data_IF_918695444943
#
_entry.id   IF_918695444943
#
_cell.length_a   1.000
_cell.length_b   1.000
_cell.length_c   1.000
_cell.angle_alpha   90.00
_cell.angle_beta   90.00
_cell.angle_gamma   90.00
#
_symmetry.space_group_name_H-M   'P 1'
#
loop_
_entity.id
_entity.type
_entity.pdbx_description
1 polymer ?
#
# COMPACT_ATOMS: atom_id res chain seq x y z
N UNK A 1 -4.91 -7.37 -11.85
CA UNK A 1 -5.69 -8.38 -10.76
C UNK A 1 -6.27 -9.15 -10.62
N UNK A 2 -7.10 -10.21 -10.22
CA UNK A 2 -8.52 -10.56 -10.14
C UNK A 2 -9.26 -9.46 -9.54
N UNK A 3 -10.65 -9.28 -9.88
CA UNK A 3 -11.35 -8.40 -9.26
C UNK A 3 -11.81 -8.53 -7.79
N UNK A 4 -11.09 -7.80 -6.41
CA UNK A 4 -11.90 -8.00 -5.27
C UNK A 4 -13.30 -8.63 -5.39
N UNK A 5 -14.41 -7.93 -6.12
CA UNK A 5 -15.80 -8.60 -6.37
C UNK A 5 -15.92 -9.10 -7.52
N UNK A 6 -16.60 -10.32 -7.55
CA UNK A 6 -16.85 -10.47 -8.49
C UNK A 6 -18.35 -11.28 -8.92
N UNK A 7 -19.08 -10.62 -8.27
CA UNK A 7 -20.46 -10.86 -8.52
C UNK A 7 -21.46 -9.88 -7.52
N UNK A 8 -22.09 -8.90 -8.78
CA UNK A 8 -22.83 -9.56 -9.76
C UNK A 8 -22.08 -9.05 -10.57
N UNK A 9 -21.36 -7.92 -10.23
CA UNK A 9 -20.20 -7.92 -11.97
C UNK A 9 -19.28 -7.55 -10.98
N UNK A 10 -17.87 -7.34 -11.94
CA UNK A 10 -16.84 -7.89 -11.57
C UNK A 10 -16.45 -6.65 -11.08
N UNK A 11 -15.33 -6.41 -9.87
CA UNK A 11 -15.42 -5.23 -9.72
C UNK A 11 -13.59 -4.57 -9.01
N UNK A 12 -12.69 -3.82 -9.23
CA UNK A 12 -11.97 -3.47 -8.56
C UNK A 12 -11.82 -2.47 -8.04
N UNK A 13 -11.17 -2.51 -6.64
CA UNK A 13 -10.61 -1.42 -5.40
C UNK A 13 -9.65 -0.28 -5.68
N UNK A 14 -9.96 0.30 -5.38
CA UNK A 14 -8.84 1.76 -5.74
C UNK A 14 -7.66 1.07 -4.97
N UNK A 15 -8.00 0.66 -4.15
CA UNK A 15 -6.31 -0.11 -3.67
C UNK A 15 -6.03 -1.38 -4.41
N UNK A 16 -6.60 -1.98 -5.30
CA UNK A 16 -5.70 -2.88 -6.07
C UNK A 16 -5.38 -2.28 -7.30
N UNK A 17 -6.13 -1.55 -7.87
CA UNK A 17 -5.26 -0.69 -8.86
C UNK A 17 -4.14 0.15 -8.55
N UNK A 18 -4.12 0.95 -7.14
CA UNK A 18 -2.74 1.45 -6.71
C UNK A 18 -1.77 0.31 -6.39
N UNK A 19 -2.53 -1.09 -6.11
CA UNK A 19 -1.31 -1.45 -6.11
C UNK A 19 0.00 -2.37 -7.11
N UNK A 20 -0.99 -1.98 -8.49
CA UNK A 20 -0.02 -2.27 -10.11
C UNK A 20 0.77 -1.10 -10.00
N UNK A 21 1.26 -0.65 -9.25
CA UNK A 21 2.16 0.74 -10.00
C UNK A 21 3.61 0.75 -9.04
N UNK A 22 3.19 0.03 -7.94
CA UNK A 22 3.75 -0.22 -6.32
C UNK A 22 5.08 -1.31 -7.05
N UNK A 23 6.62 -0.97 -6.87
CA UNK A 23 7.19 -2.19 -6.52
C UNK A 23 6.82 -3.16 -5.46
N UNK A 24 7.78 -3.97 -5.40
CA UNK A 24 7.41 -5.25 -4.11
C UNK A 24 8.10 -4.78 -3.14
N UNK A 25 7.78 -3.59 -2.00
CA UNK A 25 8.41 -3.51 -1.45
C UNK A 25 7.24 -3.25 0.23
N UNK A 26 7.65 -2.89 1.21
CA UNK A 26 6.59 -3.57 2.51
C UNK A 26 6.71 -1.89 3.09
N UNK A 27 5.47 -1.49 3.48
CA UNK A 27 5.14 -0.42 4.25
C UNK A 27 3.96 -0.51 4.94
N UNK A 28 4.58 -0.27 6.57
CA UNK A 28 5.80 0.32 7.05
C UNK A 28 6.73 -0.77 7.10
N UNK A 29 8.32 0.04 6.89
CA UNK A 29 9.32 -1.38 6.61
C UNK A 29 9.14 -2.37 7.77
N UNK A 30 8.61 -1.49 9.38
CA UNK A 30 8.77 -2.26 10.54
C UNK A 30 7.50 -3.17 10.55
N UNK A 31 7.48 -4.04 10.24
CA UNK A 31 6.33 -5.39 10.70
C UNK A 31 5.45 -4.77 12.33
N UNK A 32 4.27 -4.94 11.64
CA UNK A 32 2.96 -4.63 13.06
C UNK A 32 3.09 -6.12 13.53
N UNK A 33 3.23 -5.55 14.98
CA UNK A 33 2.85 -7.02 15.99
C UNK A 33 2.10 -7.98 15.70
N UNK A 34 0.86 -7.03 15.17
CA UNK A 34 -0.66 -7.84 14.99
C UNK A 34 -0.98 -6.94 13.47
N UNK A 35 -1.58 -7.77 12.77
CA UNK A 35 -2.40 -6.79 11.28
C UNK A 35 -3.17 -5.56 11.84
N UNK A 36 -2.61 -4.68 11.33
CA UNK A 36 -3.44 -3.47 11.40
C UNK A 36 -5.14 -3.27 11.10
N UNK A 37 -5.69 -3.90 11.16
CA UNK A 37 -7.14 -3.69 10.51
C UNK A 37 -8.32 -3.06 11.64
N UNK A 38 -8.22 -1.67 11.52
CA UNK A 38 -8.79 -0.80 11.92
C UNK A 38 -10.17 -0.94 11.35
N UNK A 39 -11.45 -0.34 11.93
CA UNK A 39 -12.52 -0.19 11.66
C UNK A 39 -12.72 1.18 10.52
N UNK A 40 -11.97 1.93 10.66
CA UNK A 40 -11.68 3.49 10.34
C UNK A 40 -10.54 3.79 9.85
N UNK A 41 -9.91 2.71 8.46
CA UNK A 41 -9.15 2.81 7.90
C UNK A 41 -7.53 3.81 7.96
N UNK A 42 -8.06 3.95 9.47
CA UNK A 42 -6.18 5.19 9.63
C UNK A 42 -4.98 4.78 9.69
N UNK A 43 -5.01 3.06 9.74
CA UNK A 43 -3.27 2.22 9.36
C UNK A 43 -3.40 2.31 8.00
N UNK A 44 -2.14 1.96 7.47
CA UNK A 44 -1.65 1.68 6.44
C UNK A 44 -0.84 0.57 6.08
N UNK A 45 -0.77 -0.58 5.37
CA UNK A 45 -0.39 -1.57 5.01
C UNK A 45 0.04 -1.91 3.87
N UNK A 46 0.88 -1.77 3.53
CA UNK A 46 1.46 -2.46 1.66
C UNK A 46 2.62 -3.52 2.31
N UNK A 47 2.17 -4.35 1.66
CA UNK A 47 3.13 -6.02 2.34
C UNK A 47 3.48 -6.61 0.46
N UNK A 48 4.38 -6.21 -0.02
CA UNK A 48 5.04 -7.28 -1.70
C UNK A 48 4.44 -6.67 -2.22
N UNK A 49 4.44 -4.96 -1.89
CA UNK A 49 3.49 -4.12 -3.28
C UNK A 49 2.10 -3.76 -3.36
N UNK A 50 1.45 -4.99 -2.65
CA UNK A 50 -0.03 -4.86 -2.60
C UNK A 50 -0.25 -3.76 -1.27
N UNK A 51 -1.11 -2.95 -1.43
CA UNK A 51 -1.93 -1.96 -0.63
C UNK A 51 -3.42 -2.87 0.22
N UNK A 52 -3.03 -3.33 1.61
CA UNK A 52 -4.06 -4.22 2.02
C UNK A 52 -4.82 -3.43 2.75
N UNK A 53 -4.36 -2.35 3.55
CA UNK A 53 -4.88 -1.65 4.40
C UNK A 53 -4.67 -0.09 4.31
N UNK A 54 -5.72 0.95 4.78
CA UNK A 54 -5.47 2.30 4.75
C UNK A 54 -6.03 2.64 3.40
N UNK A 55 -6.04 4.21 3.65
CA UNK A 55 -6.20 5.36 2.99
C UNK A 55 -4.81 6.09 2.27
N UNK A 56 -4.57 6.18 1.20
CA UNK A 56 -3.58 6.82 0.39
C UNK A 56 -3.70 8.28 0.90
N UNK A 57 -2.83 9.05 1.24
CA UNK A 57 -2.80 10.04 1.70
C UNK A 57 -1.83 10.78 2.14
N UNK A 58 -1.31 12.37 1.81
CA UNK A 58 -0.07 12.97 1.68
C UNK A 58 0.94 12.49 2.57
N UNK A 59 0.72 12.63 3.98
CA UNK A 59 1.78 11.62 5.16
C UNK A 59 1.95 10.45 4.77
N UNK A 60 1.29 9.36 3.87
CA UNK A 60 1.98 8.13 3.08
C UNK A 60 2.80 8.64 2.35
N UNK A 61 2.33 9.17 0.90
CA UNK A 61 2.89 9.47 -0.64
C UNK A 61 3.90 10.68 -0.59
N UNK A 62 4.02 11.74 0.41
CA UNK A 62 4.33 12.87 0.43
C UNK A 62 6.03 12.67 0.83
N UNK A 63 6.36 14.40 0.77
CA UNK A 63 8.08 14.31 1.28
C UNK A 63 8.39 14.14 2.50
N UNK A 64 7.82 12.64 3.38
CA UNK A 64 8.35 12.83 4.66
C UNK A 64 9.06 11.70 5.04
N UNK A 65 9.98 11.94 6.50
CA UNK A 65 10.90 10.49 6.43
C UNK A 65 10.14 9.15 6.45
N UNK A 66 10.14 8.68 6.14
CA UNK A 66 9.36 7.09 6.68
C UNK A 66 8.54 6.69 5.32
N UNK A 67 7.69 8.16 4.82
CA UNK A 67 7.24 7.80 3.49
C UNK A 67 7.32 6.55 2.69
N UNK A 68 6.05 6.51 1.75
CA UNK A 68 6.36 5.46 0.78
C UNK A 68 7.40 5.77 0.05
N UNK A 69 7.53 6.63 -0.41
CA UNK A 69 8.58 7.10 -2.14
C UNK A 69 9.90 7.09 -1.26
N UNK A 70 10.20 7.47 0.35
CA UNK A 70 11.39 7.26 1.76
C UNK A 70 11.64 5.90 1.10
N UNK A 71 10.63 4.68 1.29
CA UNK A 71 11.02 3.46 1.63
C UNK A 71 11.20 2.60 0.12
N UNK A 72 10.80 3.25 -0.77
CA UNK A 72 10.76 2.44 -2.43
C UNK A 72 12.14 2.87 -2.81
N UNK A 73 12.87 4.54 -2.49
CA UNK A 73 14.04 5.04 -3.04
C UNK A 73 15.26 3.82 -2.41
N UNK A 74 15.30 3.47 -1.05
CA UNK A 74 15.93 3.27 -0.22
C UNK A 74 16.49 1.56 -0.29
N UNK A 75 15.12 1.35 -0.75
CA UNK A 75 14.95 -0.54 -1.00
C UNK A 75 15.44 -0.77 -2.68
N UNK A 76 14.98 -0.17 -3.68
CA UNK A 76 14.96 -0.18 -5.23
C UNK A 76 15.84 0.70 -5.60
N UNK A 77 15.95 2.19 -5.06
CA UNK A 77 16.86 2.93 -6.20
C UNK A 77 15.84 3.93 -6.52
N UNK A 78 17.08 4.38 -7.95
CA UNK A 78 16.13 5.82 -8.16
C UNK A 78 15.47 5.61 -9.50
N UNK A 79 15.67 4.60 -10.15
CA UNK A 79 15.63 4.62 -11.39
C UNK A 79 13.90 3.03 -11.79
N UNK A 80 13.67 2.75 -9.79
CA UNK A 80 12.57 2.46 -9.76
C UNK A 80 11.58 4.25 -9.76
#
# INVERSE_FOLDING_TARGET
PIPAILKPRPLWTGKQIFSLILPEVNHPASPYDKPPFPHNDKKIMIQRGQLLVGAITKGVVGAAPGSLIHVIFNERGSDE
#
